data_IF_605904871963
#
_entry.id   IF_605904871963
#
_cell.length_a   1.000
_cell.length_b   1.000
_cell.length_c   1.000
_cell.angle_alpha   90.00
_cell.angle_beta   90.00
_cell.angle_gamma   90.00
#
_symmetry.space_group_name_H-M   'P 1'
#
loop_
_entity.id
_entity.type
_entity.pdbx_description
1 polymer ?
#
# COMPACT_ATOMS: atom_id res chain seq x y z
N UNK A 1 12.63 8.85 2.57
CA UNK A 1 11.69 8.19 1.48
C UNK A 1 10.57 7.11 1.84
N UNK A 2 9.40 6.92 1.12
CA UNK A 2 8.91 6.31 1.92
C UNK A 2 9.44 5.00 1.30
N UNK A 3 9.66 3.73 2.21
CA UNK A 3 10.46 2.58 2.04
C UNK A 3 9.48 1.15 2.54
N UNK A 4 9.33 0.16 1.21
CA UNK A 4 8.69 -1.00 2.06
C UNK A 4 10.16 -1.89 1.98
N UNK A 5 9.90 -2.59 2.97
CA UNK A 5 10.86 -3.29 3.56
C UNK A 5 12.38 -3.01 3.78
N UNK A 6 13.12 -2.99 2.46
CA UNK A 6 14.34 -3.11 1.89
C UNK A 6 14.28 -2.33 0.79
N UNK A 7 13.00 -1.81 0.12
CA UNK A 7 12.75 -1.16 -1.05
C UNK A 7 12.60 0.45 -0.69
N UNK A 8 13.72 1.15 -0.79
CA UNK A 8 13.32 2.89 -1.19
C UNK A 8 12.74 3.29 -2.49
N UNK A 9 11.37 3.64 -1.99
CA UNK A 9 10.42 4.15 -3.29
C UNK A 9 10.32 5.77 -3.64
N UNK A 10 11.36 6.02 -4.16
CA UNK A 10 11.19 7.80 -4.23
C UNK A 10 10.37 8.17 -5.10
N UNK A 11 10.08 10.05 -4.30
CA UNK A 11 8.61 10.49 -5.01
C UNK A 11 7.37 9.90 -4.77
N UNK A 12 7.09 8.96 -3.94
CA UNK A 12 6.04 8.45 -3.60
C UNK A 12 4.90 9.64 -3.20
N UNK A 13 4.00 9.73 -3.69
CA UNK A 13 2.69 10.52 -3.45
C UNK A 13 2.09 9.64 -2.49
N UNK A 14 1.06 10.11 -1.51
CA UNK A 14 0.77 9.39 -0.72
C UNK A 14 -0.90 10.55 0.18
N UNK A 15 -1.99 10.08 0.06
CA UNK A 15 -3.13 10.43 0.98
C UNK A 15 -2.58 10.70 2.47
N UNK A 16 -2.77 11.79 2.81
CA UNK A 16 -3.24 12.30 4.42
C UNK A 16 -4.39 12.02 4.88
N UNK A 17 -4.73 11.01 5.55
CA UNK A 17 -6.18 11.36 6.40
C UNK A 17 -6.11 12.38 7.19
N UNK A 18 -7.07 12.81 6.80
CA UNK A 18 -7.35 14.44 7.96
C UNK A 18 -8.40 14.34 8.56
N UNK A 19 -9.21 13.10 8.47
CA UNK A 19 -10.97 12.57 9.22
C UNK A 19 -10.93 11.17 8.45
N UNK A 20 -11.58 10.17 9.14
CA UNK A 20 -11.31 9.00 8.78
C UNK A 20 -12.86 8.87 9.76
N UNK A 21 -14.04 8.12 9.09
CA UNK A 21 -15.27 8.01 9.11
C UNK A 21 -14.93 7.05 10.61
N UNK A 22 -15.50 6.76 11.51
CA UNK A 22 -16.23 5.39 12.11
C UNK A 22 -15.45 4.51 13.09
N UNK A 23 -16.19 3.88 13.62
CA UNK A 23 -15.58 2.99 14.56
C UNK A 23 -14.80 1.77 13.79
N UNK A 24 -14.75 1.54 12.30
CA UNK A 24 -13.95 0.74 11.86
C UNK A 24 -12.61 0.50 11.90
N UNK A 25 -12.10 2.12 11.55
CA UNK A 25 -10.75 2.67 11.62
C UNK A 25 -10.05 2.56 13.12
N UNK A 26 -10.95 3.06 14.13
CA UNK A 26 -10.47 3.36 15.47
C UNK A 26 -10.57 1.84 15.89
N UNK A 27 -10.62 0.36 15.45
CA UNK A 27 -10.65 -0.81 16.10
C UNK A 27 -9.83 -1.58 15.22
N UNK A 28 -9.12 -1.07 14.22
CA UNK A 28 -8.52 -1.54 13.42
C UNK A 28 -7.17 -1.37 13.93
N UNK A 29 -6.01 -3.00 13.52
CA UNK A 29 -4.78 -2.74 14.26
C UNK A 29 -3.38 -2.80 12.95
N UNK A 30 -4.17 -1.31 12.32
CA UNK A 30 -3.04 -0.78 11.57
C UNK A 30 -3.36 0.06 11.33
N UNK A 31 -2.29 1.05 10.75
CA UNK A 31 -2.49 2.61 10.71
C UNK A 31 -2.62 3.73 9.41
N UNK A 32 -2.98 2.23 8.59
CA UNK A 32 -3.34 2.94 6.94
C UNK A 32 -3.35 1.96 5.83
N UNK A 33 -3.69 2.40 4.41
CA UNK A 33 -4.15 1.11 3.47
C UNK A 33 -3.01 1.39 2.65
N UNK A 34 -2.17 0.63 2.32
CA UNK A 34 -1.18 0.74 0.54
C UNK A 34 -2.44 0.08 -0.49
N UNK A 35 -2.84 0.90 -1.01
CA UNK A 35 -2.92 0.28 -2.81
C UNK A 35 -2.59 -0.51 -3.59
N UNK A 36 -3.32 -1.61 -4.27
CA UNK A 36 -1.87 -2.39 -4.98
C UNK A 36 -3.05 -2.72 -6.39
N UNK A 37 -3.80 -1.68 -6.54
CA UNK A 37 -5.09 -1.86 -7.49
C UNK A 37 -3.84 -0.89 -8.90
N UNK A 38 -4.40 -0.89 -9.68
CA UNK A 38 -4.11 -0.24 -11.14
C UNK A 38 -4.45 0.79 -10.85
N UNK A 39 -3.25 2.22 -11.47
CA UNK A 39 -3.74 3.75 -11.54
C UNK A 39 -5.05 3.83 -12.17
N UNK A 40 -6.18 3.42 -12.43
CA UNK A 40 -7.28 3.42 -13.01
C UNK A 40 -8.28 4.05 -11.58
N UNK A 41 -8.02 3.18 -10.89
CA UNK A 41 -8.55 3.06 -9.68
C UNK A 41 -8.70 3.65 -8.62
N UNK A 42 -7.30 4.88 -8.87
CA UNK A 42 -7.21 5.70 -7.47
C UNK A 42 -7.85 6.84 -7.60
N UNK A 43 -7.89 6.91 -6.50
CA UNK A 43 -9.27 8.24 -6.05
C UNK A 43 -8.77 9.51 -6.47
N UNK A 44 -7.41 9.69 -6.51
CA UNK A 44 -6.37 10.95 -6.71
C UNK A 44 -5.79 10.94 -7.92
N UNK A 45 -4.71 11.98 -8.12
CA UNK A 45 -3.56 12.08 -9.33
C UNK A 45 -2.66 11.26 -8.95
N UNK A 46 -2.21 10.73 -7.10
CA UNK A 46 -1.36 9.78 -6.86
C UNK A 46 -0.79 8.66 -7.70
N UNK A 47 0.29 8.25 -8.01
CA UNK A 47 0.39 6.84 -8.80
C UNK A 47 0.67 6.36 -7.52
N UNK A 48 0.07 4.91 -8.13
CA UNK A 48 -0.06 3.88 -6.93
C UNK A 48 1.69 3.26 -6.62
N UNK A 49 2.14 2.49 -6.10
CA UNK A 49 3.03 2.53 -5.17
C UNK A 49 3.69 1.14 -6.27
N UNK A 50 3.10 0.48 -6.67
CA UNK A 50 3.40 -0.85 -7.54
C UNK A 50 4.25 -0.01 -8.97
N UNK A 51 3.04 0.91 -9.71
CA UNK A 51 3.56 1.78 -10.71
C UNK A 51 4.78 2.29 -10.70
N UNK A 52 5.08 3.15 -9.24
CA UNK A 52 6.63 3.79 -9.42
C UNK A 52 7.51 3.30 -9.27
N UNK A 53 7.17 1.97 -8.52
CA UNK A 53 8.21 0.82 -8.49
C UNK A 53 8.74 -0.22 -10.02
N UNK A 54 6.98 0.00 -10.78
CA UNK A 54 7.85 -0.49 -12.10
C UNK A 54 8.23 1.00 -12.77
N UNK A 55 8.14 1.89 -12.64
CA UNK A 55 8.15 3.03 -13.72
C UNK A 55 9.90 3.37 -13.30
N UNK A 56 10.42 3.35 -12.38
CA UNK A 56 11.92 3.15 -11.81
C UNK A 56 12.87 1.97 -12.14
N UNK A 57 11.73 0.93 -12.82
CA UNK A 57 12.65 -0.57 -12.73
C UNK A 57 13.25 -0.65 -11.73
N UNK A 58 12.94 -0.88 -10.08
CA UNK A 58 13.73 -0.71 -8.66
C UNK A 58 13.55 -2.16 -8.93
N UNK A 59 12.78 -3.21 -9.27
CA UNK A 59 12.58 -4.76 -9.34
C UNK A 59 12.77 -5.41 -10.25
N UNK A 60 13.69 -6.57 -10.55
CA UNK A 60 13.87 -7.39 -11.49
C UNK A 60 12.84 -7.92 -12.26
N UNK A 61 11.63 -8.44 -12.36
CA UNK A 61 10.28 -8.26 -12.40
C UNK A 61 9.16 -7.32 -11.69
N UNK A 62 8.43 -7.38 -12.36
CA UNK A 62 7.33 -6.70 -12.10
C UNK A 62 6.31 -7.25 -11.85
N UNK A 63 6.71 -8.16 -10.99
CA UNK A 63 5.67 -8.97 -10.41
C UNK A 63 5.47 -9.04 -8.70
N UNK A 64 4.65 -9.16 -7.75
CA UNK A 64 4.11 -9.70 -6.77
C UNK A 64 3.00 -10.03 -6.64
N UNK A 65 3.54 -11.08 -5.34
CA UNK A 65 2.49 -12.30 -4.59
C UNK A 65 2.17 -12.33 -3.21
N UNK A 66 1.28 -12.45 -2.62
CA UNK A 66 0.74 -12.75 -1.78
C UNK A 66 0.45 -14.33 -1.09
N UNK A 67 1.47 -14.77 0.30
CA UNK A 67 0.68 -15.82 0.86
C UNK A 67 0.44 -15.52 2.23
N UNK A 68 -0.74 -15.68 2.21
CA UNK A 68 -1.65 -15.53 3.44
C UNK A 68 -1.44 -16.54 4.48
N UNK A 69 -1.44 -16.56 5.77
CA UNK A 69 -1.74 -17.63 6.46
C UNK A 69 -3.21 -17.52 7.14
N UNK A 70 -3.89 -18.47 7.34
CA UNK A 70 -5.18 -18.43 8.32
C UNK A 70 -4.93 -18.32 9.28
N UNK A 71 -4.85 -17.31 10.13
CA UNK A 71 -5.00 -17.24 11.16
C UNK A 71 -6.39 -17.91 12.40
N UNK A 72 -5.94 -19.04 12.52
CA UNK A 72 -7.22 -19.68 13.35
C UNK A 72 -6.91 -18.75 14.94
N UNK A 73 -7.96 -18.07 15.43
CA UNK A 73 -8.56 -17.88 16.80
C UNK A 73 -9.25 -18.60 17.29
N UNK A 74 -8.49 -19.78 17.86
CA UNK A 74 -8.57 -20.75 18.72
C UNK A 74 -8.52 -19.97 20.25
N UNK A 75 -9.51 -19.38 20.86
CA UNK A 75 -9.76 -19.18 22.15
C UNK A 75 -8.11 -19.78 23.19
#
# INVERSE_FOLDING_TARGET
>A
PPQISNLSVPEQVFAEAVALPGLAFAAARFDGVLGLAFPAAAAGPALPVFDNIMRRRLLPSNVFAFRLRRYRDTP
#
